data_IF_545779714101
#
_entry.id   IF_545779714101
#
_cell.length_a   1.000
_cell.length_b   1.000
_cell.length_c   1.000
_cell.angle_alpha   90.00
_cell.angle_beta   90.00
_cell.angle_gamma   90.00
#
_symmetry.space_group_name_H-M   'P 1'
#
loop_
_entity.id
_entity.type
_entity.pdbx_description
1 polymer ?
#
# COMPACT_ATOMS: atom_id res chain seq x y z
N UNK A 1 3.78 23.08 9.21
CA UNK A 1 3.28 21.88 9.04
C UNK A 1 4.09 21.30 7.64
N UNK A 2 5.23 20.16 8.01
CA UNK A 2 5.96 19.74 6.87
C UNK A 2 4.98 18.83 6.40
N UNK A 3 4.51 19.02 4.98
CA UNK A 3 4.25 18.10 4.38
C UNK A 3 5.04 16.59 4.55
N UNK A 4 3.75 15.72 4.88
CA UNK A 4 4.52 14.10 5.17
C UNK A 4 4.62 13.78 3.88
N UNK A 5 5.91 12.84 3.46
CA UNK A 5 6.09 12.50 2.55
C UNK A 5 5.49 10.97 1.96
N UNK A 6 5.64 10.46 0.34
CA UNK A 6 4.60 9.60 0.56
C UNK A 6 5.07 8.68 1.41
N UNK A 7 5.79 8.27 1.48
CA UNK A 7 6.41 6.76 2.89
C UNK A 7 5.39 7.29 4.18
N UNK A 8 5.79 8.47 4.48
CA UNK A 8 5.08 8.79 6.14
C UNK A 8 3.51 8.72 5.69
N UNK A 9 2.64 9.63 4.52
CA UNK A 9 1.20 9.47 4.15
C UNK A 9 0.94 7.76 3.86
N UNK A 10 1.44 6.67 3.63
CA UNK A 10 1.32 5.50 3.31
C UNK A 10 1.14 4.67 4.39
N UNK A 11 2.53 5.08 5.47
CA UNK A 11 2.72 4.28 6.07
C UNK A 11 1.72 4.68 7.59
N UNK A 12 0.96 5.90 7.29
CA UNK A 12 -0.77 6.23 8.17
C UNK A 12 -1.88 5.59 7.53
N UNK A 13 -1.73 5.97 6.20
CA UNK A 13 -3.15 5.44 5.32
C UNK A 13 -3.30 3.81 5.89
N UNK A 14 -2.28 3.23 6.19
CA UNK A 14 -1.92 1.69 5.68
C UNK A 14 -2.07 0.92 7.31
N UNK A 15 -1.65 1.72 8.22
CA UNK A 15 -1.28 1.46 9.32
C UNK A 15 -0.82 0.69 9.47
N UNK A 16 1.03 1.00 8.71
CA UNK A 16 2.00 0.17 9.17
C UNK A 16 3.26 0.81 8.97
N UNK A 17 4.02 0.02 9.98
CA UNK A 17 5.73 0.17 10.77
C UNK A 17 6.25 0.36 8.79
N UNK A 18 7.46 1.29 9.45
CA UNK A 18 8.65 1.42 7.66
C UNK A 18 9.32 -0.08 7.73
N UNK A 19 9.31 -0.94 8.40
CA UNK A 19 9.89 -2.22 8.32
C UNK A 19 8.68 -3.06 7.31
N UNK A 20 7.45 -2.88 7.66
CA UNK A 20 6.35 -3.46 7.36
C UNK A 20 6.09 -3.19 5.58
N UNK A 21 6.21 -1.47 5.70
CA UNK A 21 6.13 -1.13 4.42
C UNK A 21 7.56 -1.58 3.61
N UNK A 22 8.61 -1.51 3.76
CA UNK A 22 9.89 -2.02 3.18
C UNK A 22 9.59 -3.49 2.70
N UNK A 23 9.14 -4.30 3.81
CA UNK A 23 9.08 -5.98 3.18
C UNK A 23 8.02 -5.83 2.47
N UNK A 24 6.96 -5.19 2.21
CA UNK A 24 6.29 -5.40 0.92
C UNK A 24 6.37 -5.11 -0.31
N UNK A 25 7.39 -3.64 -0.14
CA UNK A 25 7.73 -3.13 -1.70
C UNK A 25 9.61 -3.38 -1.88
N UNK A 26 9.85 -4.29 -1.08
CA UNK A 26 10.90 -4.59 -1.37
C UNK A 26 12.38 -4.61 -0.93
N UNK A 27 11.77 -3.01 -0.16
CA UNK A 27 13.19 -2.87 0.85
C UNK A 27 13.62 -2.46 1.71
N UNK A 28 14.63 -2.67 2.87
CA UNK A 28 14.81 -2.57 3.66
C UNK A 28 14.53 -1.48 4.66
N UNK A 29 14.72 -2.00 5.88
CA UNK A 29 13.86 -0.58 6.95
C UNK A 29 14.90 0.20 7.49
N UNK A 30 15.61 0.12 7.42
CA UNK A 30 17.18 1.37 7.22
C UNK A 30 16.67 2.34 5.75
N UNK A 31 16.41 1.61 5.12
CA UNK A 31 16.41 2.36 3.49
C UNK A 31 15.22 3.32 3.17
N UNK A 32 13.99 2.75 3.68
CA UNK A 32 12.76 3.29 3.91
C UNK A 32 12.63 4.28 5.22
N UNK A 33 13.23 4.17 6.39
CA UNK A 33 13.12 4.88 7.48
C UNK A 33 13.98 6.38 7.23
N UNK A 34 15.45 6.20 6.14
CA UNK A 34 16.50 7.29 5.48
C UNK A 34 15.49 8.23 4.45
N UNK A 35 14.93 7.78 3.84
CA UNK A 35 13.96 8.63 2.49
C UNK A 35 13.02 8.99 3.40
N UNK A 36 12.47 8.54 4.52
CA UNK A 36 11.40 8.65 4.74
C UNK A 36 12.07 10.52 6.19
N UNK A 37 12.93 10.23 6.52
CA UNK A 37 13.21 11.40 7.33
C UNK A 37 14.22 12.72 6.37
N UNK A 38 14.38 12.17 5.54
CA UNK A 38 15.23 12.68 4.25
C UNK A 38 14.43 13.51 4.05
N UNK A 39 12.87 13.11 3.06
CA UNK A 39 11.94 13.31 2.09
C UNK A 39 12.37 13.34 0.85
N UNK A 40 13.57 12.55 0.90
CA UNK A 40 14.00 11.97 -0.33
C UNK A 40 13.86 10.26 -0.75
N UNK A 41 12.30 10.72 -1.48
CA UNK A 41 12.33 9.23 -2.25
C UNK A 41 12.58 8.90 -3.39
N UNK A 42 13.59 8.10 -4.19
CA UNK A 42 14.01 7.41 -4.65
C UNK A 42 12.80 7.26 -5.68
N UNK A 43 12.71 7.89 -7.17
CA UNK A 43 11.68 6.85 -8.48
C UNK A 43 11.22 6.10 -8.22
N UNK A 44 12.17 4.51 -8.27
CA UNK A 44 12.35 3.45 -7.90
C UNK A 44 10.98 2.95 -6.77
N UNK A 45 11.62 3.57 -5.72
CA UNK A 45 10.49 3.49 -4.71
C UNK A 45 9.01 3.85 -4.46
N UNK A 46 9.19 5.18 -4.98
CA UNK A 46 7.63 5.46 -5.20
C UNK A 46 7.29 4.83 -6.09
N UNK A 47 7.69 4.22 -7.26
CA UNK A 47 6.98 3.29 -8.22
C UNK A 47 6.64 1.98 -6.76
N UNK A 48 7.39 1.96 -6.42
CA UNK A 48 6.80 0.80 -5.80
C UNK A 48 5.70 0.63 -5.15
N UNK A 49 5.89 1.94 -3.93
CA UNK A 49 4.73 2.49 -3.21
C UNK A 49 3.18 2.12 -4.05
N UNK A 50 3.33 2.93 -5.33
CA UNK A 50 2.29 3.01 -5.80
C UNK A 50 1.71 1.90 -6.68
N UNK A 51 2.58 0.61 -6.87
CA UNK A 51 2.21 -0.01 -7.59
C UNK A 51 1.92 -1.13 -5.78
N UNK A 52 2.38 -1.33 -5.36
CA UNK A 52 1.60 -1.89 -3.86
C UNK A 52 0.36 -1.44 -3.66
N UNK A 53 0.39 -0.17 -3.55
CA UNK A 53 -1.54 0.73 -3.70
C UNK A 53 -2.25 0.21 -4.53
N UNK A 54 -1.82 -0.41 -5.79
CA UNK A 54 -3.11 -0.73 -7.11
C UNK A 54 -2.90 -2.09 -6.83
N UNK A 55 -2.16 -2.91 -5.96
CA UNK A 55 -2.59 -3.99 -5.60
C UNK A 55 -3.44 -4.46 -4.73
N UNK A 56 -3.14 -3.67 -3.46
CA UNK A 56 -4.52 -3.40 -2.71
C UNK A 56 -5.99 -2.64 -3.11
N UNK A 57 -5.76 -2.29 -4.17
CA UNK A 57 -7.29 -1.39 -5.26
C UNK A 57 -7.67 -3.13 -5.21
N UNK A 58 -6.75 -3.46 -6.45
CA UNK A 58 -7.22 -4.62 -7.46
C UNK A 58 -8.21 -5.89 -6.17
N UNK A 59 -7.01 -6.11 -5.26
CA UNK A 59 -7.66 -7.09 -3.91
C UNK A 59 -9.14 -6.58 -3.36
N UNK A 60 -9.60 -5.53 -3.77
CA UNK A 60 -10.79 -5.25 -2.85
C UNK A 60 -11.50 -5.44 -3.79
N UNK A 61 -11.25 -4.42 -5.40
CA UNK A 61 -12.40 -4.90 -6.43
C UNK A 61 -12.70 -6.33 -6.82
N UNK A 62 -11.76 -7.09 -7.11
CA UNK A 62 -11.76 -8.55 -6.56
C UNK A 62 -12.92 -9.18 -5.91
N UNK A 63 -12.18 -9.05 -4.10
CA UNK A 63 -13.16 -9.31 -3.10
C UNK A 63 -14.73 -8.63 -3.50
N UNK A 64 -14.85 -7.64 -3.42
CA UNK A 64 -16.50 -6.85 -3.89
C UNK A 64 -16.75 -7.42 -4.98
N UNK A 65 -16.11 -7.66 -6.74
CA UNK A 65 -17.06 -8.76 -7.43
C UNK A 65 -17.33 -10.39 -6.88
N UNK A 66 -16.70 -10.90 -6.14
CA UNK A 66 -16.33 -11.83 -5.77
C UNK A 66 -17.96 -12.32 -4.98
N UNK A 67 -18.35 -11.42 -3.78
CA UNK A 67 -18.74 -11.14 -3.00
C UNK A 67 -20.42 -11.09 -3.71
N UNK A 68 -20.40 -10.12 -4.26
CA UNK A 68 -21.59 -10.11 -5.41
C UNK A 68 -21.67 -11.39 -5.97
N UNK A 69 -21.17 -11.81 -6.17
CA UNK A 69 -21.08 -12.98 -7.71
C UNK A 69 -21.54 -14.04 -6.32
N UNK A 70 -21.28 -14.19 -5.42
CA UNK A 70 -21.61 -15.17 -3.83
C UNK A 70 -23.26 -15.17 -3.57
N UNK A 71 -23.77 -14.12 -3.52
CA UNK A 71 -25.00 -13.09 -3.00
C UNK A 71 -26.00 -13.06 -4.11
N UNK A 72 -25.37 -13.17 -5.14
CA UNK A 72 -26.37 -14.02 -6.69
C UNK A 72 -26.29 -15.49 -6.58
N UNK A 73 -25.58 -16.38 -6.16
CA UNK A 73 -26.02 -17.39 -6.15
C UNK A 73 -26.48 -18.00 -4.86
N UNK A 74 -26.39 -17.35 -3.76
CA UNK A 74 -27.24 -17.86 -2.67
C UNK A 74 -28.97 -17.45 -3.12
N UNK A 75 -29.07 -15.96 -3.62
CA UNK A 75 -30.64 -15.81 -4.24
C UNK A 75 -31.17 -16.85 -5.40
N UNK A 76 -30.55 -17.25 -5.76
CA UNK A 76 -30.93 -18.25 -6.97
C UNK A 76 -31.39 -19.90 -6.57
N UNK A 77 -30.63 -19.65 -5.43
CA UNK A 77 -30.72 -21.07 -4.64
C UNK A 77 -32.30 -21.51 -3.79
#
# INVERSE_FOLDING_TARGET
MQDDNLIKQTCKELNLTYKQLGELIGYGEGAVKNSASTGNVSEPMQHAIKMYKRILELENELKNTNQIKQGLKEWLK
#
